data_IF_806284701084
#
_entry.id   IF_806284701084
#
_cell.length_a   1.000
_cell.length_b   1.000
_cell.length_c   1.000
_cell.angle_alpha   90.00
_cell.angle_beta   90.00
_cell.angle_gamma   90.00
#
_symmetry.space_group_name_H-M   'P 1'
#
loop_
_entity.id
_entity.type
_entity.pdbx_description
1 polymer ?
#
# COMPACT_ATOMS: atom_id res chain seq x y z
N UNK A 1 14.11 2.76 -13.40
CA UNK A 1 13.49 3.71 -12.47
C UNK A 1 15.10 4.49 -11.87
N UNK A 2 15.61 3.40 -11.02
CA UNK A 2 16.87 3.44 -10.60
C UNK A 2 17.91 4.74 -11.54
N UNK A 3 18.20 4.21 -12.74
CA UNK A 3 18.45 5.01 -13.71
C UNK A 3 18.09 6.10 -14.08
N UNK A 4 16.98 6.54 -13.73
CA UNK A 4 16.81 7.91 -14.13
C UNK A 4 16.83 8.83 -13.14
N UNK A 5 16.49 8.44 -11.75
CA UNK A 5 16.92 9.35 -10.74
C UNK A 5 18.26 9.72 -10.27
N UNK A 6 19.48 8.98 -11.21
CA UNK A 6 21.09 9.73 -11.32
C UNK A 6 20.80 10.26 -12.53
N UNK A 7 20.79 9.83 -13.72
CA UNK A 7 20.18 11.31 -14.86
C UNK A 7 19.74 12.20 -14.94
N UNK A 8 18.75 12.60 -13.73
CA UNK A 8 17.91 13.99 -12.96
C UNK A 8 19.11 14.43 -12.42
N UNK A 9 19.91 13.84 -12.03
CA UNK A 9 20.59 14.51 -10.88
C UNK A 9 21.89 14.90 -11.44
N UNK A 10 22.58 14.37 -12.77
CA UNK A 10 23.78 14.39 -13.34
C UNK A 10 23.35 15.48 -14.67
N UNK A 11 22.48 15.25 -15.43
CA UNK A 11 22.45 16.01 -16.68
C UNK A 11 21.26 17.14 -16.41
N UNK A 12 20.60 17.11 -15.82
CA UNK A 12 19.48 18.14 -15.50
C UNK A 12 19.47 19.33 -14.34
N UNK A 13 20.90 19.65 -13.81
CA UNK A 13 21.63 20.47 -13.08
C UNK A 13 20.83 22.08 -13.80
N UNK A 14 20.57 22.46 -14.91
CA UNK A 14 20.86 23.30 -15.52
C UNK A 14 18.82 24.29 -14.91
N UNK A 15 18.04 23.21 -15.03
CA UNK A 15 16.89 23.50 -15.46
C UNK A 15 15.50 23.42 -13.90
N UNK A 16 15.45 24.25 -13.49
CA UNK A 16 15.12 24.29 -12.14
C UNK A 16 13.50 23.06 -12.22
N UNK A 17 12.82 23.54 -13.10
CA UNK A 17 11.45 23.07 -13.41
C UNK A 17 11.28 21.68 -13.70
N UNK A 18 12.38 21.40 -14.69
CA UNK A 18 12.24 19.52 -15.03
C UNK A 18 12.84 18.82 -13.66
N UNK A 19 13.51 19.65 -12.65
CA UNK A 19 14.14 18.97 -11.73
C UNK A 19 12.88 18.61 -10.38
N UNK A 20 11.93 20.16 -10.00
CA UNK A 20 10.72 20.18 -9.45
C UNK A 20 9.72 18.92 -9.53
N UNK A 21 9.54 19.04 -11.29
CA UNK A 21 8.57 17.42 -12.16
C UNK A 21 8.66 16.59 -11.44
N UNK A 22 10.63 15.97 -11.23
CA UNK A 22 10.62 14.58 -11.17
C UNK A 22 10.83 14.60 -9.30
N UNK A 23 11.26 14.87 -8.31
CA UNK A 23 11.68 15.27 -7.33
C UNK A 23 10.44 14.44 -6.74
N UNK A 24 9.06 14.46 -7.11
CA UNK A 24 7.56 14.17 -7.05
C UNK A 24 7.68 12.57 -6.63
N UNK A 25 8.17 12.31 -8.00
CA UNK A 25 7.96 10.93 -8.14
C UNK A 25 9.22 9.74 -7.87
N UNK A 26 10.61 11.01 -7.44
CA UNK A 26 11.10 10.29 -6.80
C UNK A 26 11.55 9.66 -5.37
N UNK A 27 10.56 10.50 -4.59
CA UNK A 27 10.31 10.35 -3.02
C UNK A 27 9.28 9.03 -2.92
N UNK A 28 8.21 9.23 -4.09
CA UNK A 28 7.52 8.17 -4.26
C UNK A 28 8.10 6.80 -3.92
N UNK A 29 8.96 6.88 -5.02
CA UNK A 29 9.49 5.75 -5.15
C UNK A 29 10.60 5.13 -3.79
N UNK A 30 11.12 6.08 -3.48
CA UNK A 30 12.13 5.56 -2.05
C UNK A 30 10.77 5.69 -0.83
N UNK A 31 9.85 6.12 -1.13
CA UNK A 31 8.64 5.63 0.01
C UNK A 31 8.59 4.29 0.02
N UNK A 32 8.66 3.61 -1.55
CA UNK A 32 7.78 2.33 -1.77
C UNK A 32 8.98 1.55 -1.38
N UNK A 33 10.41 1.56 -1.47
CA UNK A 33 11.71 1.39 -1.25
C UNK A 33 11.31 0.78 0.06
N UNK A 34 11.61 1.94 0.71
CA UNK A 34 11.40 2.01 2.68
C UNK A 34 9.88 0.85 2.89
N UNK A 35 8.78 0.52 2.24
CA UNK A 35 7.46 -0.02 2.32
C UNK A 35 7.71 -1.33 2.18
N UNK A 36 8.87 -1.50 1.47
CA UNK A 36 9.39 -3.28 0.88
C UNK A 36 10.44 -3.53 1.92
N UNK A 37 11.59 -2.87 2.38
CA UNK A 37 11.95 -3.19 3.40
C UNK A 37 11.23 -3.61 4.70
N UNK A 38 10.31 -2.74 5.45
CA UNK A 38 10.12 -2.72 6.38
C UNK A 38 8.69 -3.63 6.41
N UNK A 39 8.19 -4.00 5.35
CA UNK A 39 7.69 -5.84 5.21
C UNK A 39 8.57 -6.60 5.26
N UNK A 40 9.24 -6.67 4.52
CA UNK A 40 10.48 -7.96 4.44
C UNK A 40 10.97 -7.71 6.01
N UNK A 41 11.65 -6.77 6.78
CA UNK A 41 11.91 -7.04 7.38
C UNK A 41 10.81 -7.31 8.65
N UNK A 42 10.18 -6.44 8.71
CA UNK A 42 8.69 -6.57 10.03
C UNK A 42 7.87 -8.13 9.48
N UNK A 43 8.56 -9.36 8.46
CA UNK A 43 7.47 -10.53 8.38
C UNK A 43 7.07 -11.25 9.08
N UNK A 44 8.01 -11.43 10.26
CA UNK A 44 7.26 -12.36 11.86
C UNK A 44 6.81 -11.35 12.58
N UNK A 45 7.00 -9.91 12.21
CA UNK A 45 5.71 -9.64 13.09
C UNK A 45 4.37 -9.33 12.69
N UNK A 46 4.10 -9.09 11.31
CA UNK A 46 3.24 -9.13 10.70
C UNK A 46 2.96 -10.83 10.74
N UNK A 47 3.53 -11.73 11.01
CA UNK A 47 2.40 -13.33 11.17
C UNK A 47 2.59 -13.14 12.45
N UNK A 48 2.93 -12.89 13.89
CA UNK A 48 2.64 -12.33 15.29
C UNK A 48 1.17 -12.06 14.78
N UNK A 49 1.40 -10.55 14.25
CA UNK A 49 -0.13 -10.19 14.66
C UNK A 49 -1.66 -10.80 13.43
N UNK A 50 -0.97 -11.51 12.24
CA UNK A 50 -1.94 -12.38 12.19
C UNK A 50 -2.48 -14.14 12.92
N UNK A 51 -1.45 -14.08 13.69
CA UNK A 51 -1.67 -15.28 14.87
C UNK A 51 -2.38 -14.80 16.01
N UNK A 52 -2.53 -13.59 16.32
CA UNK A 52 -3.29 -12.94 17.56
C UNK A 52 -4.57 -12.61 16.84
N UNK A 53 -4.70 -12.10 15.79
CA UNK A 53 -5.94 -11.86 15.22
C UNK A 53 -7.10 -13.19 14.76
N UNK A 54 -6.23 -14.85 14.91
CA UNK A 54 -6.42 -16.10 14.73
C UNK A 54 -7.22 -16.28 15.86
N UNK A 55 -6.45 -15.84 17.19
CA UNK A 55 -6.44 -16.30 18.60
C UNK A 55 -7.36 -15.70 18.98
N UNK A 56 -8.04 -14.54 18.93
CA UNK A 56 -8.99 -13.52 19.17
C UNK A 56 -10.12 -14.22 18.57
N UNK A 57 -10.46 -14.39 17.55
CA UNK A 57 -11.55 -15.22 16.75
C UNK A 57 -11.92 -16.76 17.24
N UNK A 58 -10.83 -17.34 17.61
CA UNK A 58 -10.82 -18.45 18.42
C UNK A 58 -11.70 -18.26 20.17
N UNK A 59 -11.25 -17.03 20.41
CA UNK A 59 -11.67 -16.36 21.59
C UNK A 59 -13.10 -16.18 21.99
N UNK A 60 -13.56 -15.84 20.46
CA UNK A 60 -14.44 -14.93 20.86
C UNK A 60 -16.15 -16.29 21.15
N UNK A 61 -16.90 -15.86 22.21
CA UNK A 61 -17.96 -16.60 22.77
C UNK A 61 -19.03 -16.42 22.13
N UNK A 62 -19.54 -15.18 21.88
CA UNK A 62 -21.06 -14.76 21.38
C UNK A 62 -21.66 -14.56 20.52
N UNK A 63 -22.38 -14.78 20.05
CA UNK A 63 -22.61 -14.42 18.68
C UNK A 63 -22.83 -12.72 18.65
N UNK A 64 -22.87 -12.04 19.65
CA UNK A 64 -22.42 -10.46 19.39
C UNK A 64 -20.86 -10.70 18.80
N UNK A 65 -20.22 -10.86 19.44
CA UNK A 65 -18.59 -10.98 19.47
C UNK A 65 -18.43 -11.35 18.37
N UNK A 66 -19.13 -12.47 17.85
CA UNK A 66 -19.01 -13.05 16.19
C UNK A 66 -19.39 -11.60 15.08
N UNK A 67 -20.37 -11.30 15.67
CA UNK A 67 -20.95 -10.22 14.66
C UNK A 67 -20.23 -8.93 14.50
N UNK A 68 -19.66 -8.14 15.75
CA UNK A 68 -18.73 -7.51 15.81
C UNK A 68 -17.15 -7.65 14.61
N UNK A 69 -16.86 -9.03 14.79
CA UNK A 69 -15.76 -9.39 14.67
C UNK A 69 -15.74 -9.49 12.84
N UNK A 70 -17.26 -10.27 12.16
CA UNK A 70 -17.25 -10.60 10.75
C UNK A 70 -17.94 -8.76 10.76
N UNK A 71 -18.06 -7.60 10.79
CA UNK A 71 -18.84 -6.57 10.27
C UNK A 71 -17.19 -6.24 10.42
N UNK A 72 -16.27 -5.70 11.46
CA UNK A 72 -14.90 -4.94 11.37
C UNK A 72 -14.38 -5.28 9.94
N UNK A 73 -14.25 -7.00 10.11
CA UNK A 73 -13.37 -7.59 8.87
C UNK A 73 -14.03 -7.46 7.80
N UNK A 74 -15.21 -7.41 7.04
CA UNK A 74 -15.64 -6.68 5.47
C UNK A 74 -15.59 -5.22 5.59
N UNK A 75 -15.68 -4.65 6.52
CA UNK A 75 -15.09 -3.13 5.98
C UNK A 75 -13.34 -3.17 6.14
N UNK A 76 -13.12 -3.88 6.82
CA UNK A 76 -11.32 -3.94 6.65
C UNK A 76 -10.96 -4.07 5.11
N UNK A 77 -11.77 -5.42 4.93
CA UNK A 77 -11.29 -5.73 3.71
C UNK A 77 -12.04 -5.19 2.48
N UNK A 78 -13.06 -4.67 2.14
CA UNK A 78 -13.50 -3.90 1.69
C UNK A 78 -12.52 -2.33 1.25
N UNK A 79 -12.24 -1.70 2.58
CA UNK A 79 -11.34 -0.56 2.49
C UNK A 79 -9.79 -1.24 1.65
N UNK A 80 -9.23 -1.98 2.06
CA UNK A 80 -8.04 -2.74 1.62
C UNK A 80 -8.17 -2.94 -0.13
N UNK A 81 -9.21 -3.59 -0.16
CA UNK A 81 -9.63 -3.55 -1.94
C UNK A 81 -9.58 -2.81 -2.72
N UNK A 82 -10.59 -1.70 -1.83
CA UNK A 82 -11.01 -0.45 -2.35
C UNK A 82 -9.49 0.29 -3.05
N UNK A 83 -8.88 0.41 -1.85
CA UNK A 83 -7.16 1.07 -1.77
C UNK A 83 -6.65 0.12 -3.14
N UNK A 84 -6.46 -0.65 -3.27
CA UNK A 84 -5.92 -1.54 -4.09
C UNK A 84 -6.50 -1.24 -5.77
N UNK A 85 -7.75 -1.42 -5.72
CA UNK A 85 -7.99 -1.22 -7.28
C UNK A 85 -8.11 0.05 -7.74
N UNK A 86 -8.33 1.64 -6.28
CA UNK A 86 -8.00 2.69 -6.52
C UNK A 86 -6.23 2.73 -7.01
N UNK A 87 -5.56 2.34 -6.50
CA UNK A 87 -4.16 2.47 -7.01
C UNK A 87 -3.64 1.91 -7.85
N UNK A 88 -3.85 0.47 -8.32
CA UNK A 88 -4.29 0.08 -10.12
C UNK A 88 -4.25 0.47 -10.95
N UNK A 89 -5.71 0.97 -10.72
CA UNK A 89 -6.43 1.74 -12.04
C UNK A 89 -5.63 2.76 -12.06
N UNK A 90 -5.49 3.60 -11.22
CA UNK A 90 -4.64 5.08 -11.52
C UNK A 90 -3.42 4.65 -12.53
N UNK A 91 -2.49 3.94 -12.32
CA UNK A 91 -1.15 3.84 -12.44
C UNK A 91 -1.29 3.42 -14.02
N UNK A 92 -2.52 2.24 -14.05
CA UNK A 92 -2.68 1.34 -15.37
C UNK A 92 -3.11 2.65 -16.40
N UNK A 93 -4.19 3.30 -15.98
CA UNK A 93 -4.73 4.29 -17.00
C UNK A 93 -3.55 5.67 -17.15
N UNK A 94 -2.68 6.03 -16.22
CA UNK A 94 -1.31 6.90 -16.52
C UNK A 94 -0.73 6.03 -17.84
N UNK A 95 -0.65 5.05 -17.40
CA UNK A 95 0.58 4.08 -18.77
C UNK A 95 -0.54 4.04 -20.40
N UNK A 96 -1.83 3.65 -19.59
CA UNK A 96 -3.04 3.56 -21.06
C UNK A 96 -2.68 4.41 -21.42
N UNK A 97 -2.93 5.94 -21.56
CA UNK A 97 -2.78 7.51 -21.88
C UNK A 97 -1.90 8.11 -22.49
N UNK A 98 -0.46 7.48 -21.92
CA UNK A 98 1.10 7.49 -22.54
C UNK A 98 1.19 6.74 -23.53
N UNK A 99 0.12 5.49 -23.55
CA UNK A 99 0.35 5.01 -24.90
C UNK A 99 -0.66 5.69 -26.00
N UNK A 100 -1.80 5.56 -25.87
CA UNK A 100 -3.17 6.32 -27.02
C UNK A 100 -2.12 8.09 -27.55
N UNK A 101 -1.87 8.52 -26.70
CA UNK A 101 -1.62 9.66 -26.77
C UNK A 101 -0.21 10.18 -27.51
N UNK A 102 -0.36 9.81 -29.09
CA UNK A 102 0.90 10.25 -30.30
C UNK A 102 1.53 11.90 -30.20
N UNK A 103 2.57 12.23 -29.80
CA UNK A 103 2.73 13.71 -29.97
C UNK A 103 3.50 13.79 -31.39
N UNK A 104 2.98 14.35 -32.07
CA UNK A 104 3.71 14.80 -34.12
C UNK A 104 4.08 15.73 -33.66
N UNK A 105 5.72 15.86 -33.80
CA UNK A 105 6.66 16.39 -33.89
C UNK A 105 7.30 16.65 -34.89
N UNK A 106 7.42 17.63 -35.71
CA UNK A 106 7.63 18.07 -37.19
C UNK A 106 9.50 18.21 -36.76
N UNK A 107 9.87 17.09 -37.83
CA UNK A 107 11.43 16.79 -37.95
C UNK A 107 11.82 16.74 -39.55
N UNK A 108 12.18 17.82 -39.67
CA UNK A 108 12.77 18.29 -41.17
C UNK A 108 11.66 18.29 -42.61
N UNK A 109 10.16 19.37 -42.02
CA UNK A 109 8.75 19.30 -43.16
C UNK A 109 8.42 18.23 -43.18
N UNK A 110 8.58 16.97 -42.55
CA UNK A 110 7.93 15.34 -42.28
C UNK A 110 7.25 16.01 -40.78
N UNK A 111 5.94 15.32 -40.73
CA UNK A 111 5.12 15.07 -39.61
C UNK A 111 5.30 13.84 -39.14
N UNK A 112 6.32 13.47 -38.13
CA UNK A 112 6.48 12.10 -37.54
C UNK A 112 5.86 12.32 -36.54
N UNK A 113 5.27 11.11 -36.68
CA UNK A 113 4.67 10.74 -35.01
C UNK A 113 5.46 9.94 -34.33
N UNK A 114 6.36 11.28 -33.39
CA UNK A 114 7.17 9.85 -32.14
C UNK A 114 6.48 9.67 -30.88
N UNK A 115 6.28 8.55 -30.76
CA UNK A 115 5.49 7.90 -29.47
C UNK A 115 6.40 8.19 -28.14
N UNK A 116 6.46 9.39 -27.18
CA UNK A 116 6.80 9.55 -26.14
C UNK A 116 7.12 8.74 -25.33
N UNK A 117 8.29 8.41 -25.05
CA UNK A 117 8.76 7.53 -23.99
C UNK A 117 8.42 8.15 -22.38
N UNK A 118 8.23 7.50 -21.28
CA UNK A 118 8.07 7.91 -20.35
C UNK A 118 9.41 8.46 -19.73
N UNK A 119 10.49 8.13 -20.30
CA UNK A 119 11.74 8.52 -19.73
C UNK A 119 12.59 8.38 -21.39
N UNK A 120 13.70 9.75 -21.30
CA UNK A 120 14.27 10.27 -22.59
C UNK A 120 15.80 9.27 -22.74
N UNK A 121 15.74 8.22 -21.47
CA UNK A 121 17.08 8.20 -21.27
C UNK A 121 17.39 6.08 -22.36
N UNK A 122 15.99 5.79 -22.09
CA UNK A 122 16.20 4.76 -23.43
C UNK A 122 16.68 4.77 -24.37
N UNK A 123 15.94 6.06 -25.29
CA UNK A 123 16.92 6.53 -26.74
C UNK A 123 18.16 7.15 -26.62
N UNK A 124 19.06 6.87 -25.76
CA UNK A 124 20.40 6.76 -25.60
C UNK A 124 20.82 5.75 -25.28
N UNK A 125 20.56 4.28 -25.40
CA UNK A 125 20.64 2.62 -25.23
C UNK A 125 20.02 2.26 -26.19
N UNK A 126 18.66 2.21 -26.72
CA UNK A 126 18.35 1.88 -27.85
C UNK A 126 17.92 2.83 -28.94
N UNK A 127 17.22 2.08 -30.19
CA UNK A 127 16.85 2.90 -30.61
C UNK A 127 15.28 2.84 -30.94
N UNK A 128 14.42 3.55 -30.00
CA UNK A 128 13.51 3.16 -29.22
C UNK A 128 12.47 3.78 -30.06
N UNK A 129 13.02 4.76 -31.38
CA UNK A 129 11.95 5.00 -32.36
C UNK A 129 11.32 4.20 -33.57
N UNK A 130 11.72 2.90 -33.15
CA UNK A 130 11.12 1.77 -33.93
C UNK A 130 10.56 0.56 -33.13
N UNK A 131 9.39 -0.01 -33.64
CA UNK A 131 9.14 -1.51 -33.29
C UNK A 131 10.05 -2.18 -33.88
N UNK A 132 10.03 -3.63 -32.53
CA UNK A 132 9.39 -3.77 -31.35
C UNK A 132 10.10 -3.12 -29.95
N UNK A 133 11.00 -2.19 -30.02
CA UNK A 133 11.91 -1.89 -28.38
C UNK A 133 10.57 -1.02 -27.98
N UNK A 134 10.31 -0.27 -28.41
CA UNK A 134 9.29 0.49 -27.48
C UNK A 134 8.51 -0.14 -26.97
N UNK A 135 7.59 -1.07 -27.39
CA UNK A 135 6.35 -1.97 -26.75
C UNK A 135 7.14 -2.69 -25.42
N UNK A 136 8.52 -3.08 -25.64
CA UNK A 136 9.39 -3.70 -24.65
C UNK A 136 9.30 -2.75 -23.70
N UNK A 137 10.10 -1.93 -23.92
CA UNK A 137 10.08 -1.05 -22.92
C UNK A 137 9.05 -0.10 -21.55
N UNK A 138 7.88 -0.10 -22.73
CA UNK A 138 6.80 -0.03 -22.18
C UNK A 138 6.09 -1.00 -21.41
N UNK A 139 6.11 -2.13 -21.93
CA UNK A 139 5.61 -3.26 -21.26
C UNK A 139 6.53 -3.69 -19.44
N UNK A 140 7.61 -3.08 -19.63
CA UNK A 140 8.44 -3.45 -18.46
C UNK A 140 8.50 -2.31 -17.47
N UNK A 141 8.04 -1.45 -18.31
CA UNK A 141 7.44 0.13 -17.21
C UNK A 141 6.25 -0.05 -16.59
N UNK A 142 5.23 -0.76 -17.36
CA UNK A 142 3.92 -0.78 -16.51
C UNK A 142 4.46 -2.19 -15.77
N UNK A 143 4.81 -3.47 -15.74
CA UNK A 143 5.47 -4.40 -15.04
C UNK A 143 5.79 -3.62 -13.43
N UNK A 144 7.11 -3.13 -13.83
CA UNK A 144 7.41 -2.22 -13.05
C UNK A 144 6.39 -1.65 -11.73
N UNK A 145 5.73 -0.76 -12.30
CA UNK A 145 5.08 0.12 -11.99
C UNK A 145 3.53 -0.60 -11.01
N UNK A 146 3.65 -1.76 -11.47
CA UNK A 146 2.38 -2.18 -11.28
C UNK A 146 3.20 -3.38 -10.06
N UNK A 147 4.12 -3.84 -9.84
CA UNK A 147 4.96 -4.32 -8.85
C UNK A 147 5.15 -3.22 -7.48
N UNK A 148 5.21 -1.92 -7.80
CA UNK A 148 5.48 -1.02 -6.91
C UNK A 148 4.06 -0.62 -6.28
N UNK A 149 3.06 -0.37 -6.94
CA UNK A 149 1.80 0.03 -6.64
C UNK A 149 1.14 -1.50 -5.86
N UNK A 150 1.48 -2.59 -6.09
CA UNK A 150 0.88 -3.97 -5.42
C UNK A 150 2.19 -3.93 -3.76
N UNK A 151 3.22 -3.72 -3.96
CA UNK A 151 3.68 -3.50 -2.52
C UNK A 151 2.88 -2.31 -1.97
N UNK A 152 2.61 -1.28 -2.26
CA UNK A 152 2.05 -0.05 -1.46
C UNK A 152 0.92 -0.74 -0.68
N UNK A 153 0.02 -0.89 -1.84
CA UNK A 153 -1.49 -1.85 -1.85
C UNK A 153 -1.39 -3.00 -0.76
N UNK A 154 -0.70 -3.78 -0.72
CA UNK A 154 -0.34 -4.77 0.71
C UNK A 154 -0.36 -3.93 2.24
N UNK A 155 0.72 -2.94 2.09
CA UNK A 155 0.87 -2.23 3.15
C UNK A 155 -0.14 -1.73 3.57
N UNK A 156 -0.64 -0.91 2.62
CA UNK A 156 -2.28 -0.15 3.04
C UNK A 156 -2.98 -0.90 3.71
N UNK A 157 -3.28 -2.30 2.97
CA UNK A 157 -4.24 -3.29 2.84
C UNK A 157 -4.31 -3.92 4.58
N UNK A 158 -2.83 -4.15 4.89
CA UNK A 158 -3.00 -4.93 5.96
C UNK A 158 -3.03 -3.82 7.47
N UNK A 159 -2.67 -2.70 7.24
CA UNK A 159 -3.03 -1.44 7.56
C UNK A 159 -4.25 -1.22 8.28
N UNK A 160 -5.31 -1.19 7.03
CA UNK A 160 -6.73 -1.02 7.66
C UNK A 160 -7.56 -2.34 7.93
N UNK A 161 -6.67 -3.49 7.55
CA UNK A 161 -7.40 -5.09 8.35
C UNK A 161 -7.38 -4.80 9.47
N UNK A 162 -5.78 -4.70 10.18
CA UNK A 162 -5.44 -4.46 11.62
C UNK A 162 -6.12 -3.88 12.34
N UNK A 163 -6.30 -2.49 11.85
CA UNK A 163 -6.91 -1.48 12.77
C UNK A 163 -8.41 -1.32 13.05
N UNK A 164 -9.03 -2.22 11.53
CA UNK A 164 -10.23 -2.26 11.77
C UNK A 164 -10.54 -3.83 12.85
N UNK A 165 -9.45 -4.46 12.84
CA UNK A 165 -9.56 -5.50 14.05
C UNK A 165 -9.51 -5.62 15.24
N UNK A 166 -8.41 -4.25 15.50
CA UNK A 166 -8.13 -4.08 16.76
C UNK A 166 -9.34 -2.94 16.99
N UNK A 167 -10.36 -2.01 16.40
CA UNK A 167 -11.12 -1.44 16.26
C UNK A 167 -12.80 -2.12 16.91
N UNK A 168 -12.54 -3.26 16.52
CA UNK A 168 -13.62 -4.21 16.62
C UNK A 168 -13.49 -5.42 17.92
N UNK A 169 -12.35 -5.57 18.41
CA UNK A 169 -11.82 -5.59 19.75
C UNK A 169 -12.14 -4.87 20.58
N UNK A 170 -12.01 -3.32 20.34
CA UNK A 170 -12.24 -2.67 21.40
C UNK A 170 -13.92 -2.11 21.41
N UNK A 171 -14.37 -2.69 20.60
CA UNK A 171 -15.66 -2.41 20.56
C UNK A 171 -16.31 -3.04 21.70
N UNK A 172 -16.15 -4.82 20.94
CA UNK A 172 -16.33 -6.15 22.14
C UNK A 172 -15.40 -5.71 23.53
N UNK A 173 -14.90 -5.38 24.12
CA UNK A 173 -14.35 -4.63 24.96
C UNK A 173 -15.45 -3.98 25.95
N UNK A 174 -15.27 -2.79 25.42
CA UNK A 174 -16.39 -1.34 25.21
C UNK A 174 -17.80 -2.21 25.89
N UNK A 175 -18.53 -3.24 25.39
CA UNK A 175 -19.49 -4.28 25.23
C UNK A 175 -19.67 -5.02 26.61
N UNK A 176 -18.72 -5.87 26.56
CA UNK A 176 -18.43 -6.10 28.06
C UNK A 176 -18.35 -5.19 29.50
N UNK A 177 -17.51 -4.51 29.75
CA UNK A 177 -17.43 -3.23 30.45
C UNK A 177 -19.16 -2.75 30.65
N UNK A 178 -19.79 -2.41 29.57
CA UNK A 178 -20.73 -2.17 29.97
C UNK A 178 -22.23 -3.24 30.44
N UNK A 179 -21.84 -4.19 30.37
CA UNK A 179 -23.02 -5.83 30.45
C UNK A 179 -22.50 -5.55 32.15
N UNK A 180 -21.00 -4.78 32.59
CA UNK A 180 -20.30 -5.89 34.26
C UNK A 180 -20.98 -5.24 34.86
N UNK A 181 -20.51 -3.48 34.20
CA UNK A 181 -21.62 -2.00 34.55
C UNK A 181 -23.05 -2.36 35.53
N UNK A 182 -23.87 -3.21 34.76
CA UNK A 182 -25.14 -3.24 34.92
C UNK A 182 -25.56 -4.46 35.85
N UNK A 183 -24.97 -5.65 35.26
CA UNK A 183 -24.76 -7.21 36.24
C UNK A 183 -23.70 -6.75 37.34
N UNK A 184 -24.44 -7.58 38.24
CA UNK A 184 -23.52 -7.36 39.54
C UNK A 184 -22.76 -8.94 39.64
N UNK A 185 -22.37 -9.71 38.27
CA UNK A 185 -21.87 -10.98 38.45
C UNK A 185 -20.46 -11.24 38.29
N UNK A 186 -20.11 -11.10 39.84
CA UNK A 186 -18.28 -11.36 39.67
C UNK A 186 -17.81 -12.39 39.03
N UNK A 187 -18.58 -13.12 38.54
CA UNK A 187 -17.55 -14.35 37.47
C UNK A 187 -16.58 -13.68 36.47
N UNK A 188 -17.26 -12.11 35.85
CA UNK A 188 -16.73 -12.08 34.44
C UNK A 188 -15.79 -10.91 34.82
N UNK A 189 -15.92 -10.28 35.84
CA UNK A 189 -14.80 -9.31 36.22
C UNK A 189 -13.69 -9.77 36.45
N UNK A 190 -13.45 -10.97 36.61
CA UNK A 190 -12.15 -11.19 37.11
C UNK A 190 -11.51 -11.92 35.91
N UNK A 191 -12.16 -12.35 34.35
CA UNK A 191 -12.01 -12.33 32.89
C UNK A 191 -11.26 -11.33 32.31
N UNK A 192 -12.44 -10.37 32.48
CA UNK A 192 -11.99 -8.81 32.40
C UNK A 192 -10.66 -8.51 32.90
N UNK A 193 -10.62 -8.58 33.72
CA UNK A 193 -9.21 -8.52 34.64
C UNK A 193 -7.91 -8.71 33.80
N UNK A 194 -8.44 -10.04 33.42
CA UNK A 194 -7.53 -10.74 32.79
C UNK A 194 -6.86 -10.70 31.44
N UNK A 195 -8.03 -10.26 30.55
CA UNK A 195 -7.95 -9.61 29.44
C UNK A 195 -7.47 -8.23 29.40
N UNK A 196 -7.66 -7.22 30.40
CA UNK A 196 -7.09 -5.78 30.23
C UNK A 196 -5.69 -6.11 31.09
N UNK A 197 -5.62 -6.51 31.85
CA UNK A 197 -4.20 -7.63 32.06
C UNK A 197 -3.38 -7.36 30.94
N UNK A 198 -3.71 -8.94 30.18
CA UNK A 198 -3.37 -9.24 29.03
C UNK A 198 -3.28 -8.24 28.02
N UNK A 199 -4.28 -7.09 27.60
CA UNK A 199 -3.89 -5.74 26.76
C UNK A 199 -2.81 -5.06 27.11
N UNK A 200 -2.87 -4.05 28.07
CA UNK A 200 -1.76 -3.76 29.50
C UNK A 200 -0.39 -4.14 29.01
N UNK A 201 -0.21 -4.97 29.33
CA UNK A 201 1.07 -5.99 29.18
C UNK A 201 1.65 -6.02 28.07
N UNK A 202 0.87 -6.27 27.17
CA UNK A 202 0.73 -7.09 25.51
C UNK A 202 1.46 -4.78 24.75
N UNK A 203 0.82 -4.14 25.46
CA UNK A 203 0.73 -2.79 25.07
C UNK A 203 2.20 -2.27 25.84
N UNK A 204 1.99 -2.33 26.97
CA UNK A 204 3.63 -2.23 27.96
C UNK A 204 4.65 -2.92 27.45
N UNK A 205 4.62 -4.15 26.74
CA UNK A 205 5.75 -4.70 26.03
C UNK A 205 6.12 -4.24 24.67
N UNK A 206 4.92 -3.67 24.00
CA UNK A 206 5.41 -3.02 22.72
C UNK A 206 6.00 -1.47 22.59
N UNK A 207 5.35 -0.83 23.90
CA UNK A 207 5.96 0.28 24.31
C UNK A 207 7.46 0.42 24.77
N UNK A 208 8.10 -0.65 25.30
CA UNK A 208 9.14 -1.29 26.07
C UNK A 208 10.18 -1.86 24.85
#
# INVERSE_FOLDING_TARGET
MVSAGLFLFVEERGNTDLVMMHIGPFLCFLMTITKYICLVLHVDDIRSCVDCVELDWNIARSDEDHEVMVRNAKIGRLTATSLAVFMHSAIQCYGISRCLIKDVVEVDDVNVSIRELPFPFYNKILDVRFSPAYEVVLFVHCSSAFFISGITSVNCGLMAIFVMHACGQLKILTMWLGNIVHDDDVADVNMMQKKLGFIIEHHLRVVK
#
